data_IF_501933921521
#
_entry.id   IF_501933921521
#
_cell.length_a   1.000
_cell.length_b   1.000
_cell.length_c   1.000
_cell.angle_alpha   90.00
_cell.angle_beta   90.00
_cell.angle_gamma   90.00
#
_symmetry.space_group_name_H-M   'P 1'
#
loop_
_entity.id
_entity.type
_entity.pdbx_description
1 polymer ?
#
# COMPACT_ATOMS: atom_id res chain seq x y z
N UNK A 1 -15.56 -16.13 -10.46
CA UNK A 1 -15.66 -14.83 -9.08
C UNK A 1 -13.88 -15.18 -9.44
N UNK A 2 -13.08 -13.95 -9.49
CA UNK A 2 -11.69 -13.91 -8.95
C UNK A 2 -11.85 -13.86 -7.69
N UNK A 3 -11.05 -14.48 -6.73
CA UNK A 3 -10.76 -14.33 -5.50
C UNK A 3 -10.37 -12.77 -5.12
N UNK A 4 -10.82 -11.95 -4.95
CA UNK A 4 -10.46 -10.75 -4.53
C UNK A 4 -9.22 -10.97 -3.65
N UNK A 5 -8.42 -10.98 -3.38
CA UNK A 5 -7.59 -11.24 -2.07
C UNK A 5 -6.84 -9.86 -1.88
N UNK A 6 -7.43 -9.71 -0.91
CA UNK A 6 -7.63 -8.61 0.13
C UNK A 6 -6.05 -8.38 0.40
N UNK A 7 -5.37 -7.68 0.24
CA UNK A 7 -3.86 -6.93 0.37
C UNK A 7 -4.65 -6.86 2.28
N UNK A 8 -3.70 -7.23 3.18
CA UNK A 8 -3.44 -6.70 4.17
C UNK A 8 -2.76 -5.48 4.07
N UNK A 9 -3.38 -4.50 4.27
CA UNK A 9 -2.67 -3.20 3.87
C UNK A 9 -2.27 -2.27 5.53
N UNK A 10 -3.10 -2.67 6.46
CA UNK A 10 -2.48 -2.19 7.82
C UNK A 10 -1.82 -2.96 8.50
N UNK A 11 -1.23 -4.50 8.28
CA UNK A 11 -0.16 -5.51 8.46
C UNK A 11 0.35 -5.52 7.73
N UNK A 12 0.71 -5.34 6.60
CA UNK A 12 1.70 -4.57 5.86
C UNK A 12 2.61 -3.36 6.04
N UNK A 13 1.96 -2.36 5.88
CA UNK A 13 2.51 -0.96 6.64
C UNK A 13 2.49 -1.12 8.17
N UNK A 14 2.63 -1.78 9.03
CA UNK A 14 3.11 -1.90 10.30
C UNK A 14 4.66 -3.04 10.39
N UNK A 15 4.76 -3.91 9.50
CA UNK A 15 5.95 -4.63 9.11
C UNK A 15 6.70 -3.69 8.12
N UNK A 16 6.82 -3.02 7.15
CA UNK A 16 7.02 -2.97 6.13
C UNK A 16 8.05 -1.59 6.53
N UNK A 17 9.32 -1.28 5.85
CA UNK A 17 9.96 -0.08 5.71
C UNK A 17 9.71 0.89 4.84
N UNK A 18 10.06 2.04 4.90
CA UNK A 18 9.61 3.26 3.90
C UNK A 18 9.45 2.76 2.79
N UNK A 19 11.14 2.18 2.46
CA UNK A 19 11.55 1.84 0.62
C UNK A 19 10.01 0.54 0.24
N UNK A 20 9.71 -0.26 0.93
CA UNK A 20 8.68 -1.16 0.66
C UNK A 20 7.46 -0.66 1.01
N UNK A 21 7.11 0.07 1.62
CA UNK A 21 5.75 1.06 1.43
C UNK A 21 5.44 2.22 0.24
N UNK A 22 7.08 2.64 0.03
CA UNK A 22 6.95 3.64 -1.34
C UNK A 22 6.80 2.34 -2.38
N UNK A 23 7.05 1.03 -2.78
CA UNK A 23 7.04 0.09 -3.48
C UNK A 23 5.53 -0.17 -3.72
N UNK A 24 5.23 -0.57 -2.51
CA UNK A 24 3.48 -0.34 -2.60
C UNK A 24 2.70 0.79 -3.36
N UNK A 25 3.05 1.91 -2.95
CA UNK A 25 2.81 2.95 -2.76
C UNK A 25 2.72 3.23 -4.58
N UNK A 26 3.56 3.24 -4.92
CA UNK A 26 3.48 3.24 -6.82
C UNK A 26 3.07 1.92 -7.55
N UNK A 27 2.95 1.00 -7.03
CA UNK A 27 2.42 -0.39 -7.81
C UNK A 27 0.91 0.62 -7.56
N UNK A 28 -0.08 0.91 -6.76
CA UNK A 28 -0.90 2.03 -6.66
C UNK A 28 -0.94 2.75 -7.40
N UNK A 29 -0.27 3.11 -8.11
CA UNK A 29 -0.04 4.37 -9.49
C UNK A 29 0.05 5.34 -8.21
N UNK A 30 0.42 5.72 -7.46
CA UNK A 30 0.33 7.11 -6.61
C UNK A 30 2.27 7.87 -7.03
N UNK A 31 1.71 8.84 -7.57
CA UNK A 31 3.13 9.86 -7.79
C UNK A 31 3.93 9.68 -6.92
N UNK A 32 5.24 10.09 -7.53
CA UNK A 32 7.02 9.95 -6.23
C UNK A 32 6.89 11.05 -5.37
N UNK A 33 6.10 12.25 -5.67
CA UNK A 33 6.22 13.41 -5.27
C UNK A 33 5.39 13.05 -3.79
N UNK A 34 3.80 12.35 -3.56
CA UNK A 34 3.11 12.07 -3.22
C UNK A 34 3.15 10.90 -2.32
N UNK A 35 4.68 10.59 -3.12
CA UNK A 35 4.54 8.74 -1.94
C UNK A 35 5.94 9.33 -0.89
N UNK A 36 6.33 10.27 -1.21
CA UNK A 36 7.52 10.90 0.19
C UNK A 36 6.21 11.04 1.32
N UNK A 37 5.43 11.98 1.17
CA UNK A 37 4.89 12.50 2.04
C UNK A 37 3.70 11.25 2.92
N UNK A 38 3.67 10.21 1.88
CA UNK A 38 2.47 9.40 2.54
C UNK A 38 3.37 8.28 3.08
N UNK A 39 4.39 7.99 2.45
CA UNK A 39 5.69 6.88 3.04
C UNK A 39 5.62 6.84 4.86
N UNK A 40 5.62 8.17 5.58
CA UNK A 40 5.88 8.12 6.80
C UNK A 40 4.66 8.69 7.48
N UNK A 41 3.55 8.34 7.31
CA UNK A 41 2.03 8.47 7.44
C UNK A 41 1.68 7.02 8.35
N UNK A 42 0.77 6.98 9.25
CA UNK A 42 0.10 6.03 9.42
C UNK A 42 -0.75 5.62 8.12
N UNK A 43 -1.00 3.89 8.32
CA UNK A 43 -1.87 3.57 7.40
C UNK A 43 -3.12 4.21 7.86
N UNK A 44 -3.59 4.18 9.14
CA UNK A 44 -4.61 4.89 9.05
C UNK A 44 -5.29 5.86 8.73
N UNK A 45 -4.03 7.07 8.33
CA UNK A 45 -4.04 8.57 8.23
C UNK A 45 -4.08 8.64 6.15
N UNK A 46 -3.34 7.15 5.86
CA UNK A 46 -3.91 7.08 4.07
C UNK A 46 -5.29 7.65 3.83
N UNK A 47 -5.30 8.45 2.56
CA UNK A 47 -6.73 8.50 1.97
C UNK A 47 -7.52 7.25 1.98
N UNK A 48 -8.75 7.15 2.09
CA UNK A 48 -10.11 5.98 1.96
C UNK A 48 -9.78 5.62 0.58
N UNK A 49 -9.67 6.29 -0.95
CA UNK A 49 -10.07 5.45 -1.90
C UNK A 49 -8.28 4.78 -1.90
N UNK A 50 -7.43 5.06 -1.79
CA UNK A 50 -5.92 5.10 -1.65
C UNK A 50 -5.86 3.53 -0.75
N UNK A 51 -6.42 3.48 0.17
CA UNK A 51 -6.72 2.22 1.06
C UNK A 51 -7.16 0.90 0.59
N UNK A 52 -8.55 1.48 -0.41
CA UNK A 52 -9.07 0.60 -0.89
C UNK A 52 -8.02 0.04 -2.15
N UNK A 53 -7.24 0.98 -3.14
CA UNK A 53 -6.81 0.52 -4.29
C UNK A 53 -5.57 -0.25 -3.59
N UNK A 54 -5.18 -0.67 -2.65
CA UNK A 54 -4.34 -1.14 -1.70
C UNK A 54 -4.91 -2.42 -1.48
N UNK A 55 -6.18 -2.62 -0.61
CA UNK A 55 -6.86 -3.58 -0.09
C UNK A 55 -7.18 -4.35 -1.42
N UNK A 56 -7.91 -3.82 -2.83
CA UNK A 56 -8.45 -4.77 -3.59
C UNK A 56 -7.33 -4.84 -5.36
N UNK A 57 -5.63 -4.34 -4.89
CA UNK A 57 -5.07 -4.62 -5.68
C UNK A 57 -5.00 -5.72 -6.31
N UNK A 58 -5.49 -7.25 -5.09
CA UNK A 58 -4.60 -8.51 -5.53
C UNK A 58 -3.74 -8.65 -5.67
N UNK A 59 -2.31 -7.85 -5.10
CA UNK A 59 -1.08 -7.85 -4.49
C UNK A 59 -0.69 -9.20 -3.85
N UNK A 60 0.33 -9.35 -3.17
CA UNK A 60 0.84 -10.24 -2.09
C UNK A 60 1.97 -9.32 -1.11
N UNK A 61 2.11 -9.55 0.14
CA UNK A 61 3.28 -8.85 0.84
C UNK A 61 4.50 -9.28 0.37
N UNK A 62 4.82 -10.41 -0.47
CA UNK A 62 5.69 -10.91 -1.09
C UNK A 62 6.87 -10.24 -2.12
N UNK A 63 5.13 -9.26 -2.82
CA UNK A 63 5.71 -8.29 -4.38
C UNK A 63 6.58 -7.59 -3.75
N UNK A 64 6.68 -7.10 -2.73
CA UNK A 64 7.13 -5.85 -1.95
C UNK A 64 7.86 -6.25 -0.53
N UNK A 65 8.51 -7.44 -0.76
CA UNK A 65 9.19 -7.67 0.47
C UNK A 65 10.74 -7.27 -0.06
#
# INVERSE_FOLDING_TARGET
MPKIGTFDGLGFWKNAYAHQRGKLLKAVSVPDDQIKELVNKKYQELPAPLKYSIETSGFKKKDFM
#
